data_IF_579155082239
#
_entry.id   IF_579155082239
#
_cell.length_a   1.000
_cell.length_b   1.000
_cell.length_c   1.000
_cell.angle_alpha   90.00
_cell.angle_beta   90.00
_cell.angle_gamma   90.00
#
_symmetry.space_group_name_H-M   'P 1'
#
loop_
_entity.id
_entity.type
_entity.pdbx_description
1 polymer ?
#
# COMPACT_ATOMS: atom_id res chain seq x y z
N UNK A 1 -29.69 -6.72 -2.19
CA UNK A 1 -28.88 -5.54 -1.46
C UNK A 1 -29.20 -5.66 -0.03
N UNK A 2 -27.98 -5.40 0.21
CA UNK A 2 -27.72 -5.71 2.35
C UNK A 2 -28.30 -3.98 2.30
N UNK A 3 -29.11 -4.09 3.60
CA UNK A 3 -29.45 -2.81 3.99
C UNK A 3 -29.27 -2.90 5.44
N UNK A 4 -28.19 -2.82 5.95
CA UNK A 4 -28.06 -2.95 7.36
C UNK A 4 -28.36 -1.52 7.93
N UNK A 5 -28.07 -1.25 9.27
CA UNK A 5 -28.21 0.22 10.10
C UNK A 5 -26.96 1.10 9.55
N UNK A 6 -25.53 0.15 9.40
CA UNK A 6 -24.48 0.83 8.81
C UNK A 6 -24.30 0.84 7.11
N UNK A 7 -24.89 0.51 6.51
CA UNK A 7 -24.66 0.59 5.26
C UNK A 7 -25.02 1.59 4.34
N UNK A 8 -25.84 2.50 5.20
CA UNK A 8 -25.82 4.52 4.37
C UNK A 8 -24.85 5.03 4.84
N UNK A 9 -23.74 5.38 6.17
CA UNK A 9 -22.98 6.17 6.33
C UNK A 9 -21.16 5.38 5.80
N UNK A 10 -21.46 3.67 5.87
CA UNK A 10 -20.33 3.39 5.97
C UNK A 10 -19.88 3.39 3.91
N UNK A 11 -20.88 2.40 3.54
CA UNK A 11 -20.89 1.88 2.23
C UNK A 11 -21.72 2.74 1.24
N UNK A 12 -22.11 3.40 1.14
CA UNK A 12 -22.59 4.49 0.05
C UNK A 12 -21.76 5.49 -0.49
N UNK A 13 -21.11 6.19 0.74
CA UNK A 13 -20.15 7.61 0.70
C UNK A 13 -18.79 6.76 0.47
N UNK A 14 -18.28 5.27 0.64
CA UNK A 14 -17.14 4.65 -0.28
C UNK A 14 -17.48 4.49 -1.24
N UNK A 15 -18.99 3.94 -1.44
CA UNK A 15 -19.47 3.73 -2.95
C UNK A 15 -19.06 4.80 -3.92
N UNK A 16 -19.32 5.97 -3.41
CA UNK A 16 -19.33 7.22 -4.23
C UNK A 16 -17.90 7.95 -5.07
N UNK A 17 -16.60 7.58 -4.04
CA UNK A 17 -15.66 7.67 -4.11
C UNK A 17 -15.34 7.14 -4.88
N UNK A 18 -15.24 5.44 -4.94
CA UNK A 18 -15.07 4.37 -5.59
C UNK A 18 -15.87 4.39 -6.87
N UNK A 19 -16.17 5.37 -7.64
CA UNK A 19 -16.74 5.42 -8.67
C UNK A 19 -16.20 6.59 -9.62
N UNK A 20 -15.81 7.65 -8.92
CA UNK A 20 -15.62 8.42 -9.76
C UNK A 20 -13.97 8.27 -9.63
N UNK A 21 -13.76 7.08 -9.32
CA UNK A 21 -11.66 7.05 -9.33
C UNK A 21 -11.77 5.83 -9.88
N UNK A 22 -12.94 4.78 -10.57
CA UNK A 22 -12.72 3.45 -11.09
C UNK A 22 -11.33 3.31 -11.79
N UNK A 23 -10.94 4.56 -12.68
CA UNK A 23 -9.46 4.36 -13.68
C UNK A 23 -8.76 4.34 -13.27
N UNK A 24 -8.66 5.13 -12.26
CA UNK A 24 -7.42 5.13 -10.86
C UNK A 24 -6.55 3.72 -9.92
N UNK A 25 -8.13 3.00 -9.87
CA UNK A 25 -7.84 2.12 -9.36
C UNK A 25 -7.50 1.14 -10.25
N UNK A 26 -8.16 0.94 -11.67
CA UNK A 26 -7.70 -0.08 -12.77
C UNK A 26 -6.75 -0.05 -13.23
N UNK A 27 -5.91 1.14 -12.98
CA UNK A 27 -4.18 1.08 -13.32
C UNK A 27 -3.66 1.44 -12.29
N UNK A 28 -3.99 0.62 -10.39
CA UNK A 28 -3.35 0.65 -9.82
C UNK A 28 -2.24 2.06 -9.31
N UNK A 29 -2.77 3.20 -10.15
CA UNK A 29 -2.05 4.36 -9.60
C UNK A 29 -2.76 5.16 -8.19
N UNK A 30 -3.73 4.24 -7.79
CA UNK A 30 -4.52 5.72 -6.60
C UNK A 30 -3.97 5.33 -5.46
N UNK A 31 -2.58 4.99 -5.04
CA UNK A 31 -2.32 4.85 -4.21
C UNK A 31 -1.10 6.50 -4.10
N UNK A 32 -1.02 7.35 -5.44
CA UNK A 32 -0.61 8.58 -5.68
C UNK A 32 -1.34 9.49 -5.78
N UNK A 33 -2.68 9.65 -5.87
CA UNK A 33 -3.65 10.37 -6.93
C UNK A 33 -3.94 11.26 -5.24
N UNK A 34 -4.94 10.82 -4.54
CA UNK A 34 -5.32 11.03 -3.17
C UNK A 34 -5.05 9.89 -2.17
N UNK A 35 -3.87 10.12 -1.76
CA UNK A 35 -3.96 9.43 -0.05
C UNK A 35 -4.41 9.31 0.84
N UNK A 36 -5.37 10.22 1.19
CA UNK A 36 -6.23 10.84 2.01
C UNK A 36 -7.93 10.23 1.54
N UNK A 37 -8.47 10.13 0.39
CA UNK A 37 -9.69 9.56 -0.02
C UNK A 37 -9.61 8.43 -0.78
N UNK A 38 -8.93 7.41 0.65
CA UNK A 38 -9.24 6.04 -0.56
C UNK A 38 -10.70 5.65 -0.52
N UNK A 39 -11.29 4.67 -1.41
CA UNK A 39 -12.09 4.06 -1.90
C UNK A 39 -12.54 2.64 -0.81
N UNK A 40 -11.08 1.84 -0.76
CA UNK A 40 -11.12 0.51 -0.11
C UNK A 40 -9.56 0.71 0.43
N UNK A 41 -9.38 0.37 1.84
CA UNK A 41 -7.97 0.00 2.53
C UNK A 41 -7.35 -0.77 1.79
N UNK A 42 -7.79 -1.84 1.24
CA UNK A 42 -7.36 -3.09 0.66
C UNK A 42 -6.74 -2.36 -0.25
N UNK A 43 -7.96 -1.66 -1.42
CA UNK A 43 -7.43 -1.30 -3.11
C UNK A 43 -6.06 -0.60 -2.69
N UNK A 44 -5.52 0.28 -1.84
CA UNK A 44 -4.15 0.58 -1.75
C UNK A 44 -3.25 -0.02 -1.32
N UNK A 45 -3.43 -1.43 -0.96
CA UNK A 45 -2.88 -2.48 -0.80
C UNK A 45 -2.33 -3.07 -2.10
N UNK A 46 -3.36 -3.42 -2.52
CA UNK A 46 -3.00 -4.10 -3.78
C UNK A 46 -2.34 -3.39 -5.23
N UNK A 47 -2.40 -1.74 -4.76
CA UNK A 47 -2.17 -1.01 -5.64
C UNK A 47 -0.38 -1.15 -5.74
N UNK A 48 -0.34 -1.01 -4.29
CA UNK A 48 1.44 -0.72 -4.30
C UNK A 48 2.40 -2.03 -4.41
N UNK A 49 1.12 -2.95 -4.13
CA UNK A 49 1.93 -4.64 -4.46
C UNK A 49 2.14 -4.59 -5.88
N UNK A 50 1.29 -4.30 -6.99
CA UNK A 50 1.56 -4.52 -8.29
C UNK A 50 2.59 -3.65 -8.46
N UNK A 51 3.00 -2.37 -8.35
CA UNK A 51 4.10 -1.48 -8.68
C UNK A 51 5.54 -2.08 -7.94
N UNK A 52 5.23 -2.54 -6.62
CA UNK A 52 6.33 -3.20 -6.41
C UNK A 52 6.97 -4.44 -7.18
N UNK A 53 5.66 -5.19 -7.57
CA UNK A 53 6.32 -6.70 -8.42
C UNK A 53 6.66 -5.83 -9.76
N UNK A 54 6.26 -4.95 -10.52
CA UNK A 54 6.68 -4.42 -11.69
C UNK A 54 8.14 -3.69 -11.73
N UNK A 55 8.24 -3.59 -10.39
CA UNK A 55 10.02 -2.90 -9.79
C UNK A 55 10.99 -4.16 -9.65
N UNK A 56 10.20 -5.63 -9.29
CA UNK A 56 10.71 -6.81 -9.17
C UNK A 56 11.02 -7.21 -10.07
N UNK A 57 10.18 -7.23 -11.05
CA UNK A 57 10.28 -8.31 -12.55
C UNK A 57 11.68 -6.96 -13.30
N UNK A 58 11.37 -5.96 -13.03
CA UNK A 58 12.38 -5.25 -13.70
C UNK A 58 14.17 -5.17 -13.18
N UNK A 59 13.84 -5.04 -11.71
CA UNK A 59 15.52 -5.75 -11.17
C UNK A 59 15.91 -6.93 -11.34
N UNK A 60 14.99 -8.11 -11.38
CA UNK A 60 15.40 -10.11 -12.27
C UNK A 60 15.29 -9.79 -13.72
N UNK A 61 15.26 -8.68 -14.47
CA UNK A 61 15.85 -8.40 -15.28
C UNK A 61 17.18 -8.32 -15.56
N UNK A 62 17.16 -6.81 -14.92
CA UNK A 62 18.49 -6.26 -15.21
C UNK A 62 19.82 -6.85 -14.10
N UNK A 63 19.36 -7.05 -12.90
CA UNK A 63 20.20 -8.02 -12.17
C UNK A 63 20.77 -9.38 -12.64
N UNK A 64 20.18 -10.18 -13.08
CA UNK A 64 19.90 -11.49 -13.34
C UNK A 64 21.44 -11.50 -14.02
N UNK A 65 21.97 -11.15 -14.56
CA UNK A 65 23.11 -11.14 -15.10
C UNK A 65 24.31 -11.26 -14.28
N UNK A 66 24.17 -11.02 -12.94
CA UNK A 66 25.22 -10.48 -12.05
C UNK A 66 24.81 -11.11 -10.54
N UNK A 67 25.54 -11.97 -10.12
CA UNK A 67 24.34 -12.61 -8.60
C UNK A 67 25.74 -11.26 -7.59
N UNK A 68 26.77 -11.12 -7.81
CA UNK A 68 27.19 -10.03 -6.89
C UNK A 68 26.65 -8.78 -6.97
N UNK A 69 26.05 -8.01 -8.23
CA UNK A 69 25.56 -6.83 -8.16
C UNK A 69 24.48 -6.75 -7.67
N UNK A 70 23.25 -7.92 -8.06
CA UNK A 70 21.94 -7.72 -7.63
C UNK A 70 21.79 -8.68 -5.91
N UNK A 71 22.98 -9.27 -5.10
CA UNK A 71 23.41 -9.20 -3.64
C UNK A 71 23.64 -7.47 -3.41
N UNK A 72 24.00 -6.69 -3.71
CA UNK A 72 24.97 -5.33 -3.17
C UNK A 72 23.44 -4.48 -3.29
N UNK A 73 22.46 -4.36 -4.32
CA UNK A 73 21.40 -3.45 -4.87
C UNK A 73 20.41 -3.94 -3.90
N UNK A 74 19.73 -5.27 -3.98
CA UNK A 74 19.25 -5.89 -2.84
C UNK A 74 19.19 -5.84 -1.30
N UNK A 75 20.08 -5.83 -0.97
CA UNK A 75 20.65 -5.12 0.68
C UNK A 75 20.58 -4.29 0.71
N UNK A 76 21.00 -3.59 -0.04
CA UNK A 76 20.84 -1.96 0.04
C UNK A 76 19.52 -1.70 0.56
N UNK A 77 18.57 -2.25 -1.03
CA UNK A 77 17.27 -1.48 -0.95
C UNK A 77 16.78 -1.90 0.54
N UNK A 78 16.92 -3.53 1.04
CA UNK A 78 16.60 -4.18 2.84
C UNK A 78 16.63 -2.89 3.53
N UNK A 79 17.93 -2.73 3.71
CA UNK A 79 18.21 -1.42 4.45
C UNK A 79 17.99 -0.56 4.71
N UNK A 80 17.61 0.45 3.84
CA UNK A 80 16.75 1.36 3.60
C UNK A 80 15.00 1.13 3.90
N UNK A 81 15.08 0.03 3.27
CA UNK A 81 13.21 -0.53 3.43
C UNK A 81 13.06 -0.34 4.96
N UNK A 82 13.88 -0.79 5.90
CA UNK A 82 13.77 -1.25 7.06
C UNK A 82 14.03 0.34 7.79
N UNK A 83 15.62 0.78 7.55
CA UNK A 83 15.43 2.72 8.42
C UNK A 83 14.40 3.59 7.97
N UNK A 84 13.50 3.37 6.64
CA UNK A 84 12.33 3.90 6.04
C UNK A 84 11.46 3.90 7.13
N UNK A 85 11.22 2.61 7.24
CA UNK A 85 10.11 1.87 8.32
C UNK A 85 9.83 2.29 9.87
N UNK A 86 11.61 2.19 10.24
CA UNK A 86 11.59 2.64 11.39
C UNK A 86 11.89 3.93 11.87
N UNK A 87 12.12 4.80 10.85
CA UNK A 87 11.56 6.55 10.93
C UNK A 87 10.61 6.83 10.58
N UNK A 88 9.47 6.46 9.78
CA UNK A 88 8.32 6.51 9.76
C UNK A 88 7.63 6.32 10.89
N UNK A 89 7.72 4.88 11.01
CA UNK A 89 7.17 4.66 12.66
C UNK A 89 7.57 5.57 14.24
N UNK A 90 8.90 5.74 14.02
CA UNK A 90 9.24 6.76 14.88
C UNK A 90 8.68 8.00 15.06
N UNK A 91 8.44 8.79 13.73
CA UNK A 91 7.89 10.11 13.58
C UNK A 91 7.15 10.38 13.80
N UNK A 92 5.95 9.04 13.49
CA UNK A 92 4.80 9.23 13.94
C UNK A 92 4.28 8.82 14.42
N UNK A 93 4.82 8.39 15.80
CA UNK A 93 4.20 8.01 17.08
C UNK A 93 3.82 6.31 16.78
N UNK A 94 3.51 5.77 15.77
CA UNK A 94 2.86 4.66 14.89
C UNK A 94 2.62 3.43 16.37
N UNK A 95 1.26 3.08 16.99
CA UNK A 95 1.11 2.30 17.81
C UNK A 95 0.94 0.85 16.65
N UNK A 96 1.04 -0.37 17.57
CA UNK A 96 0.14 -1.13 16.62
C UNK A 96 -0.82 -2.23 16.87
N UNK A 97 -1.00 -2.13 15.59
CA UNK A 97 -2.99 -2.24 15.76
C UNK A 97 -3.33 -3.52 16.78
N UNK A 98 -2.97 -4.12 17.12
CA UNK A 98 -3.13 -4.80 18.24
C UNK A 98 -2.82 -4.27 19.38
N UNK A 99 -2.41 -3.27 20.08
CA UNK A 99 -2.42 -2.40 20.85
C UNK A 99 -4.10 -1.77 21.06
N UNK A 100 -4.68 -1.58 19.85
CA UNK A 100 -5.75 -0.90 19.87
C UNK A 100 -6.95 -1.73 19.61
N UNK A 101 -6.72 -3.39 19.31
CA UNK A 101 -7.85 -4.19 19.52
C UNK A 101 -8.59 -4.87 21.14
N UNK A 102 -7.55 -4.53 21.81
CA UNK A 102 -7.26 -5.52 22.79
C UNK A 102 -7.64 -3.82 23.76
N UNK A 103 -9.07 -3.78 24.05
CA UNK A 103 -9.19 -2.21 25.14
C UNK A 103 -8.79 -2.83 26.73
N UNK A 104 -7.97 -2.08 27.00
CA UNK A 104 -7.77 -2.07 28.50
C UNK A 104 -8.86 -1.77 29.66
#
# INVERSE_FOLDING_TARGET
MSDGPLWIPLVEGECAHCRDKWWAHFLYINNFLEPNEKCLMHTWFLATDMQLYVLAGFLTLTLGRSPRRAVKVLSCLFVCAVVANFAIAYNWNLKPVLFLSYPK
#
